data_IF_754460506164
#
_entry.id   IF_754460506164
#
_cell.length_a   1.000
_cell.length_b   1.000
_cell.length_c   1.000
_cell.angle_alpha   90.00
_cell.angle_beta   90.00
_cell.angle_gamma   90.00
#
_symmetry.space_group_name_H-M   'P 1'
#
loop_
_entity.id
_entity.type
_entity.pdbx_description
1 polymer ?
#
# COMPACT_ATOMS: atom_id res chain seq x y z
N UNK A 1 31.45 -15.94 -24.08
CA UNK A 1 30.35 -14.79 -23.14
C UNK A 1 29.84 -13.51 -23.41
N UNK A 2 29.65 -13.26 -25.17
CA UNK A 2 29.43 -12.77 -25.65
C UNK A 2 27.66 -11.92 -25.65
N UNK A 3 27.32 -11.10 -24.45
CA UNK A 3 26.70 -9.91 -24.52
C UNK A 3 26.00 -10.37 -23.10
N UNK A 4 26.58 -10.65 -22.31
CA UNK A 4 26.18 -10.63 -21.01
C UNK A 4 26.58 -9.63 -19.91
N UNK A 5 26.37 -9.17 -18.80
CA UNK A 5 26.78 -8.30 -17.82
C UNK A 5 26.55 -8.79 -16.77
N UNK A 6 27.36 -8.26 -15.93
CA UNK A 6 26.40 -9.29 -14.42
C UNK A 6 26.19 -7.98 -13.65
N UNK A 7 25.09 -8.17 -13.62
CA UNK A 7 24.00 -7.62 -12.77
C UNK A 7 23.37 -7.83 -11.54
N UNK A 8 23.79 -7.14 -10.42
CA UNK A 8 24.15 -8.10 -9.15
C UNK A 8 24.52 -9.16 -9.04
N UNK A 9 23.74 -10.27 -8.25
CA UNK A 9 24.08 -11.42 -8.45
C UNK A 9 23.95 -12.81 -9.97
N UNK A 10 23.34 -11.48 -10.61
CA UNK A 10 23.42 -12.58 -12.06
C UNK A 10 23.80 -12.07 -13.24
N UNK A 11 24.16 -12.89 -14.31
CA UNK A 11 24.04 -12.72 -15.58
C UNK A 11 22.74 -12.29 -16.38
N UNK A 12 22.54 -10.75 -16.51
CA UNK A 12 21.78 -10.40 -17.96
C UNK A 12 22.39 -10.04 -19.32
N UNK A 13 21.67 -9.57 -20.21
CA UNK A 13 21.98 -8.80 -21.14
C UNK A 13 22.17 -7.66 -20.84
N UNK A 14 22.97 -6.68 -21.56
CA UNK A 14 23.02 -5.30 -21.38
C UNK A 14 21.67 -4.65 -21.58
N UNK A 15 21.07 -4.75 -22.42
CA UNK A 15 19.26 -4.05 -22.14
C UNK A 15 18.63 -4.22 -20.67
N UNK A 16 18.86 -5.18 -20.23
CA UNK A 16 18.13 -5.62 -18.49
C UNK A 16 19.37 -5.54 -17.29
N UNK A 17 19.87 -4.86 -17.74
CA UNK A 17 20.79 -4.40 -16.19
C UNK A 17 20.08 -3.41 -15.33
N UNK A 18 20.27 -3.86 -13.94
CA UNK A 18 19.99 -2.71 -13.23
C UNK A 18 20.74 -1.55 -12.98
N UNK A 19 20.74 -0.85 -12.09
CA UNK A 19 21.36 1.05 -11.46
C UNK A 19 21.84 0.67 -10.90
N UNK A 20 22.99 1.67 -10.98
CA UNK A 20 23.52 2.26 -10.01
C UNK A 20 23.76 3.69 -9.70
N UNK A 21 23.08 4.17 -8.54
CA UNK A 21 22.85 5.44 -7.81
C UNK A 21 23.20 6.03 -6.92
N UNK A 22 24.11 6.97 -6.49
CA UNK A 22 24.50 6.88 -5.20
C UNK A 22 25.42 5.99 -4.55
N UNK A 23 26.01 4.72 -4.70
CA UNK A 23 26.57 4.00 -4.25
C UNK A 23 25.92 2.71 -4.29
N UNK A 24 24.81 2.80 -4.62
CA UNK A 24 23.66 1.47 -4.17
C UNK A 24 23.43 1.23 -5.57
N UNK A 25 23.48 -0.19 -5.76
CA UNK A 25 22.55 -0.93 -6.68
C UNK A 25 21.18 -1.34 -6.62
N UNK A 26 20.33 -0.94 -7.50
CA UNK A 26 18.87 -1.84 -7.63
C UNK A 26 18.95 -2.17 -8.70
N UNK A 27 17.81 -3.06 -9.12
CA UNK A 27 17.41 -4.04 -9.94
C UNK A 27 16.53 -3.41 -10.92
N UNK A 28 16.90 -3.93 -12.19
CA UNK A 28 15.58 -3.50 -13.05
C UNK A 28 14.16 -3.52 -12.98
N UNK A 29 13.61 -2.31 -12.70
CA UNK A 29 12.02 -2.20 -12.05
C UNK A 29 11.90 -1.42 -10.91
N UNK A 30 13.24 -1.65 -9.89
CA UNK A 30 13.03 -1.37 -8.50
C UNK A 30 12.82 -0.07 -8.43
N UNK A 31 12.22 0.49 -7.32
CA UNK A 31 11.59 1.46 -7.11
C UNK A 31 11.86 2.15 -5.77
N UNK A 32 12.58 3.55 -5.59
CA UNK A 32 13.49 3.95 -4.25
C UNK A 32 13.36 5.44 -4.04
N UNK A 33 13.72 5.98 -2.68
CA UNK A 33 13.61 6.92 -2.64
C UNK A 33 15.01 7.47 -2.46
N UNK A 34 15.67 8.91 -2.44
CA UNK A 34 16.47 9.05 -2.87
C UNK A 34 16.95 9.98 -1.89
N UNK A 35 15.82 10.58 -0.73
CA UNK A 35 16.06 11.84 0.23
C UNK A 35 15.77 10.95 1.67
N UNK A 36 15.95 11.81 2.77
CA UNK A 36 15.35 11.72 3.87
C UNK A 36 14.31 11.88 4.50
N UNK A 37 13.55 12.50 3.39
CA UNK A 37 12.57 13.14 3.36
C UNK A 37 11.32 12.45 2.61
N UNK A 38 12.01 11.36 1.83
CA UNK A 38 10.94 10.88 0.58
C UNK A 38 10.75 12.07 -0.66
N UNK A 39 11.22 13.19 -0.57
CA UNK A 39 11.17 14.18 -1.16
C UNK A 39 11.25 14.19 -2.83
N UNK A 40 11.79 12.95 -3.10
CA UNK A 40 12.04 12.37 -4.70
C UNK A 40 12.27 10.52 -4.73
N UNK A 41 11.50 10.28 -5.73
CA UNK A 41 11.14 8.79 -6.13
C UNK A 41 12.15 8.62 -7.45
N UNK A 42 12.77 7.62 -7.57
CA UNK A 42 13.35 7.52 -8.77
C UNK A 42 12.94 5.83 -9.00
N UNK A 43 12.38 5.54 -10.41
CA UNK A 43 12.49 4.16 -10.83
C UNK A 43 14.29 3.61 -11.59
N UNK A 44 14.47 2.29 -11.37
CA UNK A 44 15.66 1.69 -11.95
C UNK A 44 14.99 1.18 -13.21
N UNK A 45 15.32 1.93 -15.05
CA UNK A 45 14.95 1.60 -15.97
C UNK A 45 15.99 0.21 -16.61
N UNK A 46 15.36 -0.82 -17.29
CA UNK A 46 16.07 -1.39 -17.81
C UNK A 46 17.44 -0.95 -18.71
N UNK A 47 18.60 -1.25 -18.50
CA UNK A 47 19.32 -0.93 -19.35
C UNK A 47 20.21 0.32 -18.78
N UNK A 48 19.80 0.47 -17.00
CA UNK A 48 20.65 0.66 -16.46
C UNK A 48 20.62 2.35 -15.83
N UNK A 49 19.51 3.16 -16.71
CA UNK A 49 18.94 4.39 -16.66
C UNK A 49 18.01 4.23 -14.91
N UNK A 50 18.11 5.46 -14.24
CA UNK A 50 17.90 6.22 -13.30
C UNK A 50 16.73 7.41 -13.69
N UNK A 51 15.55 7.03 -13.54
CA UNK A 51 14.95 8.30 -13.80
C UNK A 51 13.63 8.70 -12.31
N UNK A 52 14.22 10.07 -12.03
CA UNK A 52 13.50 10.36 -10.69
C UNK A 52 12.78 11.48 -11.04
N UNK A 53 11.98 11.30 -10.09
CA UNK A 53 10.76 12.35 -10.07
C UNK A 53 10.64 13.15 -8.56
N UNK A 54 9.90 14.16 -8.27
CA UNK A 54 9.52 14.75 -7.36
C UNK A 54 8.41 14.39 -6.49
N UNK A 55 8.69 13.84 -5.14
CA UNK A 55 7.57 13.00 -4.41
C UNK A 55 7.02 13.25 -2.83
N UNK A 56 6.07 12.60 -2.20
CA UNK A 56 6.40 13.06 -1.03
C UNK A 56 5.36 12.10 -0.34
N UNK A 57 5.28 11.64 1.00
CA UNK A 57 4.09 10.92 1.67
C UNK A 57 2.99 12.03 1.98
N UNK A 58 2.45 10.60 1.60
CA UNK A 58 0.52 11.05 1.92
C UNK A 58 0.03 11.38 2.95
N UNK A 59 -0.45 12.33 3.27
CA UNK A 59 -1.58 12.86 4.81
C UNK A 59 -1.73 11.49 5.51
N UNK A 60 -1.11 11.70 6.75
CA UNK A 60 -1.09 10.02 7.53
C UNK A 60 0.13 9.12 7.29
N UNK A 61 0.94 9.53 6.13
CA UNK A 61 2.25 8.83 5.95
C UNK A 61 3.49 9.84 6.58
N UNK A 62 4.94 8.78 6.59
CA UNK A 62 6.09 8.99 7.18
C UNK A 62 6.94 8.39 6.55
N UNK A 63 8.17 9.55 6.20
CA UNK A 63 8.76 8.78 5.47
C UNK A 63 9.90 8.23 6.42
N UNK A 64 9.88 7.30 6.84
CA UNK A 64 11.28 6.14 7.35
C UNK A 64 11.40 4.91 6.63
N UNK A 65 12.74 4.01 7.59
CA UNK A 65 13.49 2.95 6.69
C UNK A 65 12.84 1.83 7.78
N UNK A 66 11.73 0.79 7.18
CA UNK A 66 11.30 0.07 7.43
C UNK A 66 12.00 -1.69 7.16
N UNK A 67 12.75 -2.58 7.53
CA UNK A 67 13.46 -3.61 7.13
C UNK A 67 14.34 -2.91 5.62
N UNK A 68 15.14 -2.10 6.08
CA UNK A 68 16.44 -1.31 5.06
C UNK A 68 15.88 -0.84 3.85
N UNK A 69 14.84 -1.00 3.84
CA UNK A 69 13.74 0.23 2.87
C UNK A 69 13.49 1.22 3.60
N UNK A 70 13.68 2.20 1.97
CA UNK A 70 13.18 3.77 2.59
C UNK A 70 11.98 3.73 2.22
N UNK A 71 10.67 4.32 2.47
CA UNK A 71 9.61 4.46 1.84
C UNK A 71 8.23 5.29 2.72
N UNK A 72 7.49 5.60 2.21
CA UNK A 72 6.25 5.96 2.87
C UNK A 72 5.61 5.36 3.90
N UNK A 73 5.27 5.55 5.12
CA UNK A 73 4.65 4.02 5.65
C UNK A 73 3.45 4.85 6.46
N UNK A 74 2.80 4.17 7.02
CA UNK A 74 1.43 4.64 7.67
C UNK A 74 1.49 5.09 8.86
N UNK A 75 1.53 6.10 9.79
CA UNK A 75 1.97 6.64 10.83
C UNK A 75 0.91 6.05 12.32
N UNK A 76 -0.30 5.64 11.46
CA UNK A 76 -1.28 5.00 12.55
C UNK A 76 -2.10 4.07 12.03
N UNK A 77 -3.02 3.46 12.06
CA UNK A 77 -4.00 2.55 11.75
C UNK A 77 -5.21 2.66 12.60
N UNK A 78 -6.47 2.81 11.55
CA UNK A 78 -7.62 3.05 12.35
C UNK A 78 -8.17 1.39 12.12
N UNK A 79 -9.18 1.24 13.48
CA UNK A 79 -9.37 -0.22 13.12
C UNK A 79 -10.89 0.14 13.53
N UNK A 80 -11.67 -0.39 12.33
CA UNK A 80 -13.40 -0.34 12.89
C UNK A 80 -13.35 -2.03 13.00
N UNK A 81 -14.51 -2.37 13.75
CA UNK A 81 -14.50 -3.46 14.96
C UNK A 81 -16.33 -3.78 15.14
N UNK A 82 -16.56 -4.94 14.59
CA UNK A 82 -17.73 -5.42 15.18
C UNK A 82 -17.51 -6.36 16.41
N UNK A 83 -18.32 -5.54 17.68
CA UNK A 83 -18.43 -5.94 18.86
C UNK A 83 -19.27 -7.09 18.80
N UNK A 84 -20.54 -6.96 18.70
CA UNK A 84 -21.71 -7.62 18.72
C UNK A 84 -23.17 -7.29 17.83
N UNK A 85 -24.04 -7.96 18.04
CA UNK A 85 -24.82 -8.18 16.85
C UNK A 85 -25.42 -6.81 16.61
N UNK A 86 -25.17 -5.78 17.47
CA UNK A 86 -25.41 -4.27 17.17
C UNK A 86 -24.69 -3.03 17.81
N UNK A 87 -23.14 -3.95 17.84
CA UNK A 87 -22.31 -3.00 18.79
C UNK A 87 -21.06 -2.90 18.30
N UNK A 88 -20.59 -1.65 17.77
CA UNK A 88 -19.78 -1.57 16.54
C UNK A 88 -18.60 -0.48 17.07
N UNK A 89 -17.50 -0.61 16.59
CA UNK A 89 -16.66 0.82 16.81
C UNK A 89 -15.95 1.40 15.14
N UNK A 90 -16.07 2.32 15.24
CA UNK A 90 -15.35 3.52 13.91
C UNK A 90 -14.05 3.16 14.09
N UNK A 91 -12.91 3.37 12.66
CA UNK A 91 -11.58 3.28 13.03
C UNK A 91 -10.90 4.08 13.86
N UNK A 92 -11.89 5.46 14.36
CA UNK A 92 -11.67 6.57 14.81
C UNK A 92 -11.60 5.91 16.51
N UNK A 93 -12.71 5.03 16.71
CA UNK A 93 -12.55 4.17 18.42
C UNK A 93 -14.18 5.01 18.73
N UNK A 94 -15.03 5.52 18.02
CA UNK A 94 -16.09 6.06 18.44
C UNK A 94 -17.00 5.03 18.54
N UNK A 95 -17.73 4.29 19.56
CA UNK A 95 -18.69 3.41 19.64
C UNK A 95 -20.14 3.66 18.96
N UNK A 96 -20.31 2.85 18.02
CA UNK A 96 -21.64 2.80 17.11
C UNK A 96 -22.90 2.03 17.78
N UNK A 97 -24.11 2.09 17.98
CA UNK A 97 -25.16 1.32 18.35
C UNK A 97 -26.12 1.43 17.21
N UNK A 98 -25.84 -0.01 16.05
CA UNK A 98 -26.84 0.18 15.61
C UNK A 98 -28.13 -1.68 14.95
N UNK A 99 -29.47 -1.06 15.62
CA UNK A 99 -30.13 -2.79 15.60
C UNK A 99 -30.95 -2.91 13.68
N UNK A 100 -30.19 -2.80 12.92
CA UNK A 100 -31.00 -2.73 11.49
C UNK A 100 -30.66 -4.67 11.37
N UNK A 101 -31.80 -5.08 10.50
CA UNK A 101 -31.90 -6.26 9.57
C UNK A 101 -31.70 -6.94 8.04
N UNK A 102 -30.62 -5.92 7.47
CA UNK A 102 -30.01 -5.59 6.02
C UNK A 102 -28.51 -5.52 6.04
N UNK A 103 -28.60 -5.79 4.37
CA UNK A 103 -27.35 -5.71 4.34
C UNK A 103 -26.49 -4.13 4.68
N UNK A 104 -25.44 -4.51 5.37
CA UNK A 104 -24.64 -2.52 5.57
C UNK A 104 -23.26 -2.85 4.73
N UNK A 105 -23.01 -1.50 4.47
CA UNK A 105 -21.36 -1.48 3.95
C UNK A 105 -20.93 -0.72 5.21
N UNK A 106 -19.63 -1.89 5.73
CA UNK A 106 -19.02 -1.38 7.15
C UNK A 106 -17.74 -0.89 6.68
N UNK A 107 -17.54 -0.86 5.56
CA UNK A 107 -16.16 -0.07 4.92
C UNK A 107 -15.87 -0.31 3.84
N UNK A 108 -15.65 0.88 2.63
CA UNK A 108 -15.64 1.17 1.62
C UNK A 108 -14.44 1.68 0.88
N UNK A 109 -13.55 1.98 -0.28
CA UNK A 109 -12.75 2.65 -0.61
C UNK A 109 -13.27 3.78 -1.97
N UNK A 110 -13.85 4.73 -1.74
CA UNK A 110 -14.40 5.12 -3.29
C UNK A 110 -12.84 5.35 -3.78
N UNK A 111 -13.88 5.07 -5.30
CA UNK A 111 -12.23 4.94 -6.16
C UNK A 111 -11.96 5.94 -6.65
N UNK A 112 -12.29 7.28 -6.53
CA UNK A 112 -11.51 8.43 -7.24
C UNK A 112 -10.56 8.96 -6.23
N UNK A 113 -9.84 8.31 -5.66
CA UNK A 113 -8.44 8.79 -5.56
C UNK A 113 -7.31 9.20 -6.55
N UNK A 114 -6.27 9.92 -5.88
CA UNK A 114 -4.98 10.21 -6.59
C UNK A 114 -4.65 8.83 -7.26
N UNK A 115 -3.65 8.75 -8.36
CA UNK A 115 -3.25 7.09 -8.83
C UNK A 115 -2.34 6.88 -8.31
N UNK A 116 -2.42 6.80 -6.28
CA UNK A 116 -1.85 6.21 -5.83
C UNK A 116 -2.83 5.30 -4.71
N UNK A 117 -3.84 5.81 -4.82
CA UNK A 117 -5.06 5.17 -3.87
C UNK A 117 -5.15 3.40 -4.12
N UNK A 118 -5.28 3.14 -3.17
CA UNK A 118 -5.42 1.59 -2.59
C UNK A 118 -6.66 0.73 -3.69
N UNK A 119 -6.64 -0.08 -4.09
CA UNK A 119 -7.43 -0.65 -4.43
C UNK A 119 -8.71 -0.72 -4.29
N UNK A 120 -9.80 -0.59 -5.13
CA UNK A 120 -11.32 0.08 -4.37
C UNK A 120 -11.84 -1.48 -3.64
N UNK A 121 -11.65 -1.47 -2.68
CA UNK A 121 -12.74 -2.96 -1.71
C UNK A 121 -14.12 -2.45 -1.01
N UNK A 122 -14.79 -3.53 -0.93
CA UNK A 122 -16.12 -2.90 -0.11
C UNK A 122 -15.64 -4.20 1.10
N UNK A 123 -16.40 -3.82 2.67
CA UNK A 123 -16.28 -4.76 3.46
C UNK A 123 -18.13 -4.50 3.91
N UNK A 124 -18.82 -5.87 3.49
CA UNK A 124 -20.53 -5.67 3.50
C UNK A 124 -20.72 -6.71 5.24
N UNK A 125 -22.01 -6.55 5.81
CA UNK A 125 -22.50 -6.97 6.88
C UNK A 125 -23.92 -7.75 6.43
N UNK A 126 -23.87 -8.69 6.07
CA UNK A 126 -25.23 -9.04 6.45
C UNK A 126 -26.06 -9.67 7.86
N UNK A 127 -26.99 -8.89 7.85
CA UNK A 127 -27.57 -9.30 9.22
C UNK A 127 -28.90 -9.89 8.86
N UNK A 128 -29.55 -10.64 9.61
CA UNK A 128 -30.83 -11.31 9.68
C UNK A 128 -31.53 -11.80 11.67
N UNK A 129 -32.73 -11.46 11.32
CA UNK A 129 -33.07 -11.85 12.44
C UNK A 129 -33.49 -13.52 12.97
N UNK A 130 -32.55 -13.23 14.27
CA UNK A 130 -31.84 -14.62 15.28
C UNK A 130 -31.29 -14.60 14.90
N UNK A 131 -29.92 -14.41 14.16
CA UNK A 131 -28.79 -14.62 14.08
C UNK A 131 -28.04 -14.09 15.23
N UNK A 132 -26.84 -14.70 15.83
CA UNK A 132 -25.87 -14.34 16.94
C UNK A 132 -25.32 -13.01 16.76
N UNK A 133 -25.03 -13.00 15.50
CA UNK A 133 -23.91 -12.27 14.82
C UNK A 133 -24.15 -12.11 13.52
N UNK A 134 -23.83 -10.68 12.75
CA UNK A 134 -23.41 -10.47 11.34
C UNK A 134 -22.26 -11.61 10.83
N UNK A 135 -23.01 -11.60 9.58
CA UNK A 135 -22.03 -12.39 8.38
C UNK A 135 -20.99 -11.17 7.67
N UNK A 136 -19.92 -11.54 7.45
CA UNK A 136 -19.08 -10.12 7.05
C UNK A 136 -18.39 -10.73 5.27
N UNK A 137 -19.47 -10.19 4.74
CA UNK A 137 -18.66 -10.52 3.17
C UNK A 137 -17.29 -9.53 2.58
N UNK A 138 -16.41 -9.89 1.90
CA UNK A 138 -15.13 -9.45 1.43
C UNK A 138 -15.54 -9.35 -0.38
N UNK A 139 -15.62 -7.94 -0.68
CA UNK A 139 -15.55 -7.54 -2.14
C UNK A 139 -14.37 -6.81 -2.38
N UNK A 140 -14.07 -6.94 -3.97
CA UNK A 140 -12.54 -6.57 -4.31
C UNK A 140 -13.01 -6.11 -5.79
#
# INVERSE_FOLDING_TARGET
DDGFVRSGRRCVPLARCGCSHRGRYYEAGEEFYTDPDCGERCVCRPGGEVECRPAGCAAGEECEVRGGVRGCHPTACGRCQVLGAASYSTFDGHPLHFAGTCTYTLAAVEAEGPEEAPAPFAVELEKESGQEGPRVRFGV
#
